data_IF_806896418782
#
_entry.id   IF_806896418782
#
_cell.length_a   1.000
_cell.length_b   1.000
_cell.length_c   1.000
_cell.angle_alpha   90.00
_cell.angle_beta   90.00
_cell.angle_gamma   90.00
#
_symmetry.space_group_name_H-M   'P 1'
#
loop_
_entity.id
_entity.type
_entity.pdbx_description
1 polymer ?
#
# COMPACT_ATOMS: atom_id res chain seq x y z
N UNK A 1 6.90 28.79 -38.55
CA UNK A 1 7.83 28.71 -37.42
C UNK A 1 7.15 29.29 -36.19
N UNK A 2 6.35 30.69 -36.16
CA UNK A 2 5.78 31.20 -35.08
C UNK A 2 5.02 30.73 -34.34
N UNK A 3 4.26 29.76 -34.67
CA UNK A 3 3.02 28.36 -34.76
C UNK A 3 3.74 27.46 -33.82
N UNK A 4 5.57 26.96 -34.04
CA UNK A 4 5.84 25.76 -33.46
C UNK A 4 6.75 26.84 -31.96
N UNK A 5 7.46 27.90 -32.27
CA UNK A 5 7.59 28.72 -31.35
C UNK A 5 6.59 29.39 -29.99
N UNK A 6 5.16 29.00 -30.40
CA UNK A 6 4.23 29.32 -29.10
C UNK A 6 3.75 28.31 -28.31
N UNK A 7 4.24 26.87 -29.13
CA UNK A 7 3.82 25.50 -28.34
C UNK A 7 4.90 25.15 -27.13
N UNK A 8 6.73 25.84 -27.76
CA UNK A 8 7.67 25.68 -26.57
C UNK A 8 7.61 26.28 -25.39
N UNK A 9 6.81 27.46 -25.39
CA UNK A 9 6.54 28.57 -23.92
C UNK A 9 5.65 27.82 -23.58
N UNK A 10 4.31 26.79 -23.48
CA UNK A 10 3.53 26.09 -22.68
C UNK A 10 4.03 24.59 -22.04
N UNK A 11 5.11 24.40 -22.54
CA UNK A 11 5.78 23.28 -21.47
C UNK A 11 6.88 23.75 -20.63
N UNK A 12 7.19 25.55 -20.00
CA UNK A 12 8.35 25.38 -19.39
C UNK A 12 7.58 26.39 -18.09
N UNK A 13 6.43 26.41 -17.79
CA UNK A 13 5.53 26.87 -16.69
C UNK A 13 5.34 26.24 -15.90
N UNK A 14 5.59 24.47 -15.90
CA UNK A 14 5.34 24.03 -15.19
C UNK A 14 6.48 23.32 -13.95
N UNK A 15 7.60 24.04 -13.57
CA UNK A 15 8.68 23.79 -12.64
C UNK A 15 8.58 24.91 -11.40
N UNK A 16 7.56 26.12 -11.42
CA UNK A 16 7.77 26.78 -10.45
C UNK A 16 6.76 27.01 -8.95
N UNK A 17 6.49 25.30 -8.84
CA UNK A 17 5.46 25.21 -7.66
C UNK A 17 5.94 24.61 -6.41
N UNK A 18 7.76 24.87 -6.35
CA UNK A 18 8.64 23.77 -5.39
C UNK A 18 9.11 25.51 -4.63
N UNK A 19 8.28 25.97 -3.94
CA UNK A 19 9.46 27.30 -2.93
C UNK A 19 8.64 26.93 -1.40
N UNK A 20 9.27 25.99 -0.68
CA UNK A 20 9.34 25.65 0.82
C UNK A 20 10.78 26.52 1.15
N UNK A 21 10.28 27.24 1.61
CA UNK A 21 11.18 28.04 3.23
C UNK A 21 10.65 27.76 4.33
N UNK A 22 11.48 26.94 5.13
CA UNK A 22 11.60 26.94 6.59
C UNK A 22 12.47 26.77 7.08
N UNK A 23 12.99 28.23 8.08
CA UNK A 23 13.94 28.52 8.95
C UNK A 23 13.49 27.51 10.21
N UNK A 24 14.30 26.13 10.65
CA UNK A 24 14.98 26.12 12.09
C UNK A 24 13.60 26.25 13.08
N UNK A 25 14.15 24.98 14.14
CA UNK A 25 14.54 24.54 15.48
C UNK A 25 13.16 23.96 16.33
N UNK A 26 13.50 22.84 17.00
CA UNK A 26 12.63 22.62 18.10
C UNK A 26 11.59 22.53 18.52
N UNK A 27 10.89 21.52 19.08
CA UNK A 27 11.38 20.53 20.19
C UNK A 27 10.34 19.46 20.15
N UNK A 28 11.05 18.64 21.39
CA UNK A 28 10.88 16.87 21.84
C UNK A 28 9.60 16.60 22.51
N UNK A 29 9.24 15.28 21.98
CA UNK A 29 8.84 14.43 23.07
C UNK A 29 7.27 14.34 23.01
N UNK A 30 6.62 13.36 22.40
CA UNK A 30 5.63 12.42 23.73
C UNK A 30 6.00 10.98 22.95
N UNK A 31 7.07 11.04 24.00
CA UNK A 31 7.28 9.09 24.08
C UNK A 31 5.71 8.60 24.43
N UNK A 32 5.24 7.91 23.52
CA UNK A 32 4.03 7.11 23.80
C UNK A 32 4.82 5.99 24.30
N UNK A 33 3.83 5.36 25.80
CA UNK A 33 4.33 4.32 25.92
C UNK A 33 4.18 3.18 25.55
N UNK A 34 5.33 2.09 25.03
CA UNK A 34 5.03 0.78 24.67
C UNK A 34 4.27 -0.20 25.63
N UNK A 35 2.97 0.03 25.77
CA UNK A 35 2.70 -0.68 26.57
C UNK A 35 2.69 -2.41 26.00
N UNK A 36 3.66 -3.42 26.12
CA UNK A 36 3.92 -4.27 25.81
C UNK A 36 2.85 -5.68 25.88
N UNK A 37 1.84 -5.71 25.04
CA UNK A 37 1.48 -7.05 25.52
C UNK A 37 2.36 -8.12 25.54
N UNK A 38 1.40 -8.92 26.37
CA UNK A 38 2.05 -10.56 26.71
C UNK A 38 2.16 -11.30 25.34
N UNK A 39 3.48 -11.45 24.80
CA UNK A 39 4.02 -12.18 23.18
C UNK A 39 3.96 -13.11 22.78
N UNK A 40 1.93 -13.21 22.60
CA UNK A 40 1.47 -13.73 22.24
C UNK A 40 0.91 -13.66 20.45
N UNK A 41 1.59 -12.88 19.90
CA UNK A 41 1.42 -12.38 18.31
C UNK A 41 2.88 -13.70 17.60
N UNK A 42 2.00 -14.58 16.85
CA UNK A 42 2.40 -15.26 16.23
C UNK A 42 2.95 -14.47 14.79
N UNK A 43 4.34 -14.09 14.96
CA UNK A 43 5.03 -13.57 13.62
C UNK A 43 5.16 -14.20 12.30
N UNK A 44 5.57 -15.62 12.54
CA UNK A 44 5.34 -16.63 11.08
C UNK A 44 4.40 -17.00 10.84
N UNK A 45 3.29 -17.34 10.11
CA UNK A 45 1.93 -17.37 10.24
C UNK A 45 2.24 -19.21 9.17
N UNK A 46 2.97 -19.31 8.11
CA UNK A 46 3.35 -20.75 7.61
C UNK A 46 4.16 -20.71 6.76
N UNK A 47 4.72 -21.93 6.12
CA UNK A 47 5.85 -21.81 5.29
C UNK A 47 5.65 -22.94 4.52
N UNK A 48 5.91 -22.30 3.49
CA UNK A 48 5.21 -23.22 2.07
C UNK A 48 6.31 -23.01 0.75
N UNK A 49 6.74 -24.75 0.34
CA UNK A 49 7.82 -24.99 -0.71
C UNK A 49 9.24 -23.95 -0.03
N UNK A 50 9.78 -22.91 -0.76
CA UNK A 50 11.15 -21.93 -0.17
C UNK A 50 10.45 -20.80 0.59
N UNK A 51 9.15 -20.49 0.84
CA UNK A 51 8.42 -18.93 1.42
C UNK A 51 8.41 -19.53 2.77
N UNK A 52 8.37 -17.94 3.17
CA UNK A 52 7.62 -18.03 4.69
C UNK A 52 6.61 -16.73 4.44
N UNK A 53 5.28 -16.94 5.18
CA UNK A 53 4.64 -15.55 5.20
C UNK A 53 4.50 -15.30 6.54
N UNK A 54 5.25 -14.08 6.54
CA UNK A 54 4.91 -13.12 7.88
C UNK A 54 4.34 -12.18 8.21
N UNK A 55 4.07 -11.85 9.29
CA UNK A 55 2.52 -10.83 9.45
C UNK A 55 3.18 -9.30 10.49
N UNK A 56 3.03 -8.64 10.25
CA UNK A 56 3.38 -7.59 11.32
C UNK A 56 2.43 -6.86 11.80
N UNK A 57 2.47 -6.17 13.03
CA UNK A 57 1.64 -5.55 13.32
C UNK A 57 1.59 -3.73 13.16
N UNK A 58 0.49 -3.40 13.43
CA UNK A 58 0.23 -1.40 12.96
C UNK A 58 0.26 -1.04 14.38
N UNK A 59 1.38 -0.48 15.30
CA UNK A 59 1.27 0.31 16.01
C UNK A 59 0.57 1.14 15.88
N UNK A 60 -0.03 1.84 16.76
CA UNK A 60 -0.93 3.02 17.13
C UNK A 60 -1.96 3.35 16.16
N UNK A 61 -2.82 2.11 15.36
CA UNK A 61 -3.59 2.33 14.92
C UNK A 61 -4.68 2.81 15.15
N UNK A 62 -4.67 1.81 16.90
CA UNK A 62 -6.19 2.57 18.09
C UNK A 62 -6.04 3.89 18.38
N UNK A 63 -4.94 4.57 18.21
CA UNK A 63 -5.03 6.24 18.41
C UNK A 63 -5.49 6.50 17.45
N UNK A 64 -5.89 6.48 16.47
CA UNK A 64 -6.04 6.90 15.39
C UNK A 64 -7.87 7.81 15.51
N UNK A 65 -8.40 9.06 15.48
CA UNK A 65 -9.27 9.37 14.98
C UNK A 65 -10.23 8.83 14.41
N UNK A 66 -12.02 8.58 13.85
CA UNK A 66 -12.33 7.87 13.48
C UNK A 66 -12.19 8.55 12.07
N UNK A 67 -12.46 9.45 12.09
CA UNK A 67 -11.87 10.02 10.32
C UNK A 67 -10.47 10.04 10.21
N UNK A 68 -9.71 9.43 10.81
CA UNK A 68 -8.45 8.89 10.15
C UNK A 68 -8.10 7.39 10.20
N UNK A 69 -9.12 6.91 10.27
CA UNK A 69 -9.17 5.23 10.22
C UNK A 69 -10.23 5.05 9.25
N UNK A 70 -10.94 6.03 9.15
CA UNK A 70 -11.75 5.57 7.60
C UNK A 70 -11.07 6.51 6.29
N UNK A 71 -9.69 7.31 6.40
CA UNK A 71 -8.91 7.78 5.37
C UNK A 71 -8.64 6.46 5.11
N UNK A 72 -7.88 5.96 6.05
CA UNK A 72 -6.31 4.51 6.17
C UNK A 72 -7.34 3.57 5.13
N UNK A 73 -8.81 3.13 5.53
CA UNK A 73 -9.48 1.85 5.01
C UNK A 73 -9.62 2.65 3.27
N UNK A 74 -9.75 3.94 3.39
CA UNK A 74 -9.84 4.12 2.23
C UNK A 74 -8.59 3.88 1.17
N UNK A 75 -8.33 4.02 1.70
CA UNK A 75 -6.47 4.19 0.43
C UNK A 75 -6.15 2.70 0.93
N UNK A 76 -6.58 2.00 1.62
CA UNK A 76 -6.38 0.63 1.28
C UNK A 76 -6.95 0.27 0.60
N UNK A 77 -8.09 0.23 0.48
CA UNK A 77 -9.01 -0.34 -0.85
C UNK A 77 -8.74 -0.23 -1.91
N UNK A 78 -8.13 1.01 -1.89
CA UNK A 78 -8.07 1.81 -3.45
C UNK A 78 -6.47 1.44 -3.93
N UNK A 79 -5.44 0.66 -2.68
CA UNK A 79 -4.29 -0.16 -2.89
C UNK A 79 -4.97 -1.53 -3.29
N UNK A 80 -5.67 -2.48 -2.87
CA UNK A 80 -6.41 -3.88 -2.93
C UNK A 80 -7.01 -3.68 -4.46
N UNK A 81 -7.74 -2.66 -4.46
CA UNK A 81 -8.47 -2.66 -6.07
C UNK A 81 -7.31 -2.66 -7.24
N UNK A 82 -6.20 -2.41 -7.14
CA UNK A 82 -5.09 -2.75 -8.10
C UNK A 82 -4.53 -3.90 -8.63
N UNK A 83 -4.72 -4.90 -6.92
CA UNK A 83 -4.21 -6.51 -7.36
C UNK A 83 -4.66 -7.22 -8.81
N UNK A 84 -6.09 -7.44 -9.26
CA UNK A 84 -6.19 -8.14 -10.72
C UNK A 84 -5.06 -7.44 -11.67
N UNK A 85 -5.00 -6.08 -11.83
CA UNK A 85 -3.81 -5.09 -12.78
C UNK A 85 -2.71 -5.84 -13.05
N UNK A 86 -1.73 -5.94 -11.39
CA UNK A 86 -1.04 -6.75 -11.45
C UNK A 86 -0.51 -7.79 -11.96
N UNK A 87 -1.54 -8.55 -11.63
CA UNK A 87 -1.98 -10.28 -12.28
C UNK A 87 -2.00 -10.48 -13.70
N UNK A 88 -2.31 -9.54 -14.34
CA UNK A 88 -2.69 -9.64 -15.77
C UNK A 88 -1.19 -8.55 -16.48
N UNK A 89 -0.97 -7.77 -16.06
CA UNK A 89 0.59 -7.17 -16.73
C UNK A 89 1.87 -8.75 -16.60
N UNK A 90 1.81 -9.03 -15.52
CA UNK A 90 2.77 -10.08 -15.61
C UNK A 90 2.59 -10.90 -16.44
N UNK A 91 1.29 -11.62 -16.61
CA UNK A 91 1.21 -12.97 -17.66
C UNK A 91 -0.49 -12.63 -18.12
N UNK A 92 -0.80 -12.63 -19.86
CA UNK A 92 -2.14 -12.60 -20.12
C UNK A 92 -3.01 -13.92 -19.59
N UNK A 93 -2.57 -15.27 -19.24
CA UNK A 93 -3.21 -15.83 -19.14
C UNK A 93 -3.67 -16.34 -17.05
N UNK A 94 -2.61 -15.30 -16.84
CA UNK A 94 -2.65 -15.16 -14.89
C UNK A 94 -4.12 -15.59 -14.74
N UNK A 95 -4.84 -14.62 -14.46
CA UNK A 95 -5.90 -14.61 -13.84
C UNK A 95 -7.19 -15.48 -14.34
N UNK A 96 -7.16 -16.40 -15.66
CA UNK A 96 -7.45 -17.65 -15.81
C UNK A 96 -6.98 -18.26 -14.90
N UNK A 97 -5.54 -18.65 -14.95
CA UNK A 97 -5.35 -19.85 -14.13
C UNK A 97 -5.81 -19.77 -12.50
N UNK A 98 -5.44 -18.37 -11.72
CA UNK A 98 -5.71 -17.85 -10.45
C UNK A 98 -7.25 -18.26 -10.30
N UNK A 99 -8.02 -18.08 -10.82
CA UNK A 99 -9.26 -18.14 -10.84
C UNK A 99 -10.02 -19.58 -11.05
N UNK A 100 -9.41 -20.20 -11.51
CA UNK A 100 -9.36 -21.39 -12.02
C UNK A 100 -8.83 -22.48 -10.78
N UNK A 101 -7.92 -22.01 -10.55
CA UNK A 101 -7.21 -22.85 -9.36
C UNK A 101 -8.21 -22.11 -7.38
N UNK A 102 -8.64 -21.44 -7.35
CA UNK A 102 -8.87 -21.01 -6.43
C UNK A 102 -10.40 -21.13 -6.16
N UNK A 103 -11.02 -21.75 -7.78
CA UNK A 103 -12.30 -22.47 -7.84
C UNK A 103 -11.96 -23.72 -7.32
N UNK A 104 -11.05 -24.58 -7.83
CA UNK A 104 -10.99 -25.80 -7.65
C UNK A 104 -10.49 -25.74 -5.89
N UNK A 105 -9.48 -24.80 -5.51
CA UNK A 105 -9.73 -24.84 -3.85
C UNK A 105 -10.69 -25.02 -3.11
N UNK A 106 -11.80 -24.34 -3.61
CA UNK A 106 -12.71 -23.88 -2.61
C UNK A 106 -13.63 -24.71 -2.42
N UNK A 107 -13.83 -25.83 -3.94
CA UNK A 107 -14.99 -26.34 -3.61
C UNK A 107 -14.69 -27.63 -4.16
N UNK A 108 -13.19 -27.86 -3.68
CA UNK A 108 -13.07 -29.61 -4.11
C UNK A 108 -13.14 -30.02 -2.31
N UNK A 109 -14.15 -31.39 -3.20
CA UNK A 109 -15.19 -31.96 -1.99
C UNK A 109 -14.04 -33.63 -1.75
N UNK A 110 -13.52 -33.91 -2.02
CA UNK A 110 -12.31 -34.83 -2.15
C UNK A 110 -11.32 -34.81 -1.26
N UNK A 111 -10.59 -35.83 -0.78
CA UNK A 111 -9.60 -36.00 0.25
C UNK A 111 -8.11 -35.82 -0.96
#
# INVERSE_FOLDING_TARGET
MKKILLSLFALLSMASACKQNDASKSNQKAATQVVAPVDTFVWISESFSDKKILRYQIPGFDKLSLQQKKLVYYLTQAGYAGRDIIWDQNYRHNLAIRRTIEKIAMNFQGN
#
